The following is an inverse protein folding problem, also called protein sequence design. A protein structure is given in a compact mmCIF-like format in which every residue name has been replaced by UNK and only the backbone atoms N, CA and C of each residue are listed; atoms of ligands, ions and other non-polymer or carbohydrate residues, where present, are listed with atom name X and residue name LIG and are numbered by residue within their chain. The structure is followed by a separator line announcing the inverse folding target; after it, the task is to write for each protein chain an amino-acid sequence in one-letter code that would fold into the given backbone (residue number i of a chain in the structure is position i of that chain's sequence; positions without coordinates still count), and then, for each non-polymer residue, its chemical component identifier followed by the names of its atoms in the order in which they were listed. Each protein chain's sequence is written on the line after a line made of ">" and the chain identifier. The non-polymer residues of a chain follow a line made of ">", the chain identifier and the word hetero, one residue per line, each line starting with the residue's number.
data_IF_319054117020
#
_entry.id   IF_319054117020
#
_cell.length_a   1.000
_cell.length_b   1.000
_cell.length_c   1.000
_cell.angle_alpha   90.00
_cell.angle_beta   90.00
_cell.angle_gamma   90.00
#
_symmetry.space_group_name_H-M   'P 1'
#
loop_
_entity.id
_entity.type
_entity.pdbx_description
1 polymer ?
#
# COMPACT_ATOMS: atom_id res chain seq x y z
N UNK A 1 2.10 7.71 40.43
CA UNK A 1 1.33 6.79 39.40
C UNK A 1 0.47 8.34 39.35
N UNK A 2 0.94 9.21 38.51
CA UNK A 2 -0.01 10.67 37.57
C UNK A 2 0.46 10.70 36.55
N UNK A 3 1.12 10.28 35.49
CA UNK A 3 1.79 10.03 34.10
C UNK A 3 0.34 10.32 33.45
N UNK A 4 -0.92 9.93 33.07
CA UNK A 4 -1.81 9.74 32.48
C UNK A 4 -2.47 10.75 31.68
N UNK A 5 -2.00 12.30 32.36
CA UNK A 5 -2.74 13.01 32.03
C UNK A 5 -1.80 14.02 31.28
N UNK A 6 -0.86 13.91 31.07
CA UNK A 6 0.25 14.61 30.23
C UNK A 6 -0.02 14.91 28.73
N UNK A 7 0.01 16.21 28.56
CA UNK A 7 -0.63 16.59 27.08
C UNK A 7 0.78 15.56 25.94
N UNK A 8 1.82 15.36 26.42
CA UNK A 8 3.05 14.19 25.66
C UNK A 8 2.58 12.97 25.34
N UNK A 9 1.88 12.46 26.77
CA UNK A 9 1.31 11.36 26.88
C UNK A 9 -0.30 11.06 25.52
N UNK A 10 -1.35 12.46 25.58
CA UNK A 10 -2.34 11.61 24.90
C UNK A 10 -2.15 11.97 23.35
N UNK A 11 -0.55 13.22 23.16
CA UNK A 11 0.02 13.00 22.20
C UNK A 11 0.24 11.70 21.40
N UNK A 12 1.54 11.00 21.93
CA UNK A 12 2.11 9.97 21.68
C UNK A 12 1.11 9.25 21.53
N UNK A 13 -0.09 8.50 22.12
CA UNK A 13 -1.25 7.80 21.82
C UNK A 13 -1.78 7.80 20.46
N UNK A 14 -1.99 8.81 20.14
CA UNK A 14 -2.68 9.85 19.07
C UNK A 14 -1.67 9.37 17.66
N UNK A 15 -0.19 9.78 17.74
CA UNK A 15 0.76 9.52 17.24
C UNK A 15 0.55 8.06 16.96
N UNK A 16 0.88 7.12 17.98
CA UNK A 16 0.99 5.71 18.06
C UNK A 16 -0.36 5.08 17.16
N UNK A 17 -1.72 5.39 17.65
CA UNK A 17 -2.50 5.47 16.86
C UNK A 17 -2.63 5.33 15.42
N UNK A 18 -2.30 6.64 14.69
CA UNK A 18 -1.95 7.04 13.31
C UNK A 18 -1.21 6.10 12.45
N UNK A 19 0.28 5.71 13.18
CA UNK A 19 1.00 5.14 12.80
C UNK A 19 0.41 3.76 12.35
N UNK A 20 -0.20 3.01 13.91
CA UNK A 20 -0.89 1.70 14.05
C UNK A 20 -2.00 1.34 12.67
N UNK A 21 -2.43 2.35 12.48
CA UNK A 21 -3.99 2.43 11.09
C UNK A 21 -3.16 2.45 9.98
N UNK A 22 -1.73 3.45 9.81
CA UNK A 22 -1.19 3.88 8.65
C UNK A 22 -0.73 1.89 8.63
N UNK A 23 0.13 1.43 9.54
CA UNK A 23 0.40 -0.08 9.51
C UNK A 23 -0.17 -0.77 8.90
N UNK A 24 -1.78 -0.85 9.47
CA UNK A 24 -2.78 -1.75 9.16
C UNK A 24 -3.29 -1.33 7.63
N UNK A 25 -3.25 -0.11 7.39
CA UNK A 25 -3.71 0.18 6.05
C UNK A 25 -2.43 -0.22 4.83
N UNK A 26 -1.30 0.11 5.12
CA UNK A 26 0.03 -0.62 4.33
C UNK A 26 -0.39 -2.06 4.50
N UNK A 27 -0.39 -3.08 5.43
CA UNK A 27 -0.71 -4.59 5.14
C UNK A 27 -1.43 -4.68 4.28
N UNK A 28 -3.03 -4.35 4.83
CA UNK A 28 -4.15 -4.94 3.83
C UNK A 28 -3.80 -4.54 2.52
N UNK A 29 -3.57 -3.22 2.16
CA UNK A 29 -3.09 -2.50 0.68
C UNK A 29 -2.04 -3.66 0.20
N UNK A 30 -0.93 -4.00 0.87
CA UNK A 30 -0.07 -5.55 0.11
C UNK A 30 -0.10 -6.74 0.26
N UNK A 31 -1.29 -7.01 1.13
CA UNK A 31 -2.52 -8.32 0.93
C UNK A 31 -3.08 -8.49 -0.35
N UNK A 32 -3.54 -7.45 -0.86
CA UNK A 32 -4.56 -7.32 -1.81
C UNK A 32 -3.49 -7.23 -3.19
N UNK A 33 -2.45 -6.54 -3.26
CA UNK A 33 -1.50 -6.27 -4.25
C UNK A 33 -0.98 -7.98 -4.38
N UNK A 34 -0.26 -8.51 -3.59
CA UNK A 34 -0.03 -10.07 -4.02
C UNK A 34 -0.69 -10.91 -3.91
N UNK A 35 -2.24 -10.51 -3.85
CA UNK A 35 -3.12 -11.75 -3.98
C UNK A 35 -3.18 -11.19 -5.48
N UNK A 36 -3.63 -10.04 -6.40
CA UNK A 36 -4.27 -9.68 -7.43
C UNK A 36 -3.09 -10.05 -8.24
N UNK A 37 -1.90 -9.96 -7.52
CA UNK A 37 -0.52 -10.39 -8.69
C UNK A 37 -0.79 -11.66 -8.88
N UNK A 38 -1.25 -12.87 -7.90
CA UNK A 38 -1.28 -13.94 -7.68
C UNK A 38 -2.05 -14.74 -9.22
N UNK A 39 -3.38 -13.88 -9.16
CA UNK A 39 -4.52 -14.27 -10.03
C UNK A 39 -3.66 -13.54 -11.46
N UNK A 40 -3.22 -12.82 -11.69
CA UNK A 40 -2.65 -12.21 -12.90
C UNK A 40 -1.41 -13.31 -13.34
N UNK A 41 -0.54 -13.86 -12.56
CA UNK A 41 0.47 -14.37 -12.72
C UNK A 41 -0.57 -16.07 -13.18
N UNK A 42 -1.40 -16.36 -12.89
CA UNK A 42 -2.10 -17.31 -13.34
C UNK A 42 -3.06 -17.37 -14.68
N UNK A 43 -3.52 -15.88 -14.62
CA UNK A 43 -3.85 -15.97 -16.20
C UNK A 43 -2.67 -16.18 -17.60
N UNK A 44 -1.46 -15.42 -17.17
CA UNK A 44 -0.50 -15.49 -17.91
C UNK A 44 0.00 -16.55 -18.11
N UNK A 45 0.14 -17.75 -17.14
CA UNK A 45 0.47 -18.63 -17.35
C UNK A 45 -0.61 -19.73 -18.39
N UNK A 46 -1.57 -19.89 -17.68
CA UNK A 46 -3.06 -20.20 -19.15
C UNK A 46 -2.69 -19.43 -20.35
N UNK A 47 -2.89 -18.56 -20.70
CA UNK A 47 -2.08 -17.98 -22.15
C UNK A 47 -0.58 -18.37 -22.77
N UNK A 48 0.01 -18.12 -22.00
CA UNK A 48 0.98 -18.92 -22.47
C UNK A 48 0.94 -20.59 -22.67
N UNK A 49 0.30 -21.27 -22.59
CA UNK A 49 -0.30 -22.93 -22.39
C UNK A 49 -1.10 -22.80 -23.87
N UNK A 50 -2.16 -21.64 -23.57
CA UNK A 50 -2.99 -21.40 -24.97
C UNK A 50 -2.16 -21.38 -26.62
N UNK A 51 -1.16 -20.80 -26.08
CA UNK A 51 -0.69 -20.40 -27.18
C UNK A 51 0.50 -21.70 -27.90
N UNK A 52 1.22 -22.44 -27.21
CA UNK A 52 1.57 -23.66 -26.72
C UNK A 52 0.32 -24.75 -27.70
N UNK A 53 -0.85 -24.70 -27.21
CA UNK A 53 -1.72 -25.47 -27.73
C UNK A 53 -2.18 -24.95 -29.07
N UNK A 54 -2.23 -23.77 -29.57
CA UNK A 54 -2.36 -23.04 -30.30
C UNK A 54 -1.24 -23.84 -31.97
N UNK A 55 -0.07 -23.71 -31.27
CA UNK A 55 0.97 -23.83 -32.10
C UNK A 55 0.73 -25.47 -32.67
N UNK A 56 0.77 -26.22 -31.69
CA UNK A 56 0.30 -27.77 -32.02
C UNK A 56 -0.46 -28.03 -33.14
N UNK A 57 -1.84 -27.10 -32.58
CA UNK A 57 -2.88 -27.11 -33.15
C UNK A 57 -2.40 -26.38 -35.32
N UNK A 58 -1.85 -25.75 -34.92
CA UNK A 58 -1.25 -25.30 -36.59
C UNK A 58 -0.43 -26.05 -36.82
N UNK A 59 0.59 -26.66 -36.73
CA UNK A 59 1.88 -27.89 -36.78
C UNK A 59 0.81 -28.93 -37.48
N UNK A 60 -0.11 -29.30 -36.63
CA UNK A 60 -0.77 -30.57 -36.99
C UNK A 60 -1.49 -30.67 -38.36
N UNK A 61 -2.31 -29.39 -38.20
CA UNK A 61 -3.01 -29.02 -39.59
C UNK A 61 -2.41 -28.88 -40.86
N UNK A 62 -1.30 -28.09 -40.86
CA UNK A 62 -0.25 -27.51 -41.70
C UNK A 62 0.27 -29.66 -42.12
N UNK A 63 0.45 -30.26 -41.50
CA UNK A 63 0.39 -31.72 -41.82
C UNK A 63 -0.19 -32.50 -42.32
N UNK A 64 -1.73 -32.04 -42.11
CA UNK A 64 -2.93 -32.67 -42.54
C UNK A 64 -3.36 -31.71 -43.83
N UNK A 65 -3.05 -30.66 -44.35
CA UNK A 65 -2.65 -30.20 -45.33
C UNK A 65 -1.89 -30.79 -46.56
N UNK A 66 -0.51 -30.73 -46.15
CA UNK A 66 0.44 -31.56 -46.68
C UNK A 66 0.28 -32.66 -47.26
N UNK A 67 -0.05 -33.93 -46.48
CA UNK A 67 -1.02 -35.10 -46.50
C UNK A 67 -1.98 -34.80 -47.76
N UNK A 68 -3.08 -33.79 -47.64
CA UNK A 68 -4.03 -33.87 -48.53
C UNK A 68 -3.70 -33.46 -50.16
N UNK A 69 -2.39 -32.40 -50.08
CA UNK A 69 -1.53 -32.15 -51.01
C UNK A 69 -0.50 -33.22 -51.82
N UNK A 70 -0.37 -34.26 -51.19
CA UNK A 70 0.63 -35.40 -51.49
C UNK A 70 -0.30 -36.30 -52.10
N UNK A 71 -1.69 -36.19 -52.05
CA UNK A 71 -3.05 -37.31 -52.78
C UNK A 71 -2.93 -36.73 -53.84
N UNK A 72 -3.54 -34.94 -54.20
CA UNK A 72 -3.51 -34.36 -55.31
C UNK A 72 -2.58 -34.86 -55.95
N UNK A 73 -0.72 -34.21 -55.48
CA UNK A 73 -0.38 -33.95 -56.24
C UNK A 73 0.99 -35.01 -57.00
N UNK A 74 0.99 -36.04 -55.81
CA UNK A 74 1.87 -37.35 -55.67
C UNK A 74 3.31 -36.87 -54.96
N UNK A 75 3.46 -35.74 -55.38
CA UNK A 75 5.40 -34.85 -55.36
C UNK A 75 5.61 -35.58 -53.86
N UNK A 76 6.83 -36.00 -54.05
CA UNK A 76 7.66 -36.40 -51.98
C UNK A 76 7.88 -34.72 -51.60
N UNK A 77 7.75 -34.08 -52.27
CA UNK A 77 8.23 -32.77 -51.48
C UNK A 77 7.06 -32.59 -50.18
N UNK A 78 5.57 -32.77 -50.71
CA UNK A 78 4.88 -32.75 -49.42
C UNK A 78 4.60 -33.49 -48.50
N UNK A 79 5.33 -34.82 -48.52
CA UNK A 79 5.68 -36.15 -47.58
C UNK A 79 6.61 -35.56 -46.94
N UNK A 80 7.82 -34.71 -47.66
CA UNK A 80 9.16 -34.49 -46.44
C UNK A 80 8.46 -33.30 -45.91
N UNK A 81 7.44 -32.21 -46.71
CA UNK A 81 6.90 -31.04 -45.56
C UNK A 81 5.97 -31.46 -44.54
N UNK A 82 5.32 -32.42 -44.67
CA UNK A 82 4.24 -33.30 -43.74
C UNK A 82 5.34 -33.63 -42.66
N UNK A 83 6.38 -34.53 -42.92
CA UNK A 83 7.01 -34.81 -41.72
C UNK A 83 7.89 -33.44 -40.88
N UNK A 84 8.49 -32.73 -41.56
CA UNK A 84 8.81 -31.55 -41.00
C UNK A 84 7.98 -31.04 -40.09
N UNK A 85 6.58 -31.05 -40.32
CA UNK A 85 5.54 -30.57 -39.20
C UNK A 85 5.20 -31.17 -38.39
N UNK A 86 4.85 -32.84 -38.44
CA UNK A 86 4.81 -33.74 -37.98
C UNK A 86 5.86 -33.51 -36.35
N UNK A 87 6.94 -33.24 -36.57
CA UNK A 87 8.03 -32.82 -35.92
C UNK A 87 8.01 -31.99 -35.08
N UNK A 88 7.34 -30.62 -35.61
CA UNK A 88 7.34 -29.94 -34.81
C UNK A 88 6.38 -29.88 -33.97
N UNK A 89 5.08 -30.04 -34.75
CA UNK A 89 3.68 -30.77 -33.63
C UNK A 89 4.40 -31.87 -32.32
N UNK A 90 5.39 -32.74 -32.37
CA UNK A 90 5.99 -33.51 -31.44
C UNK A 90 6.40 -32.43 -30.49
N UNK A 91 7.09 -31.35 -30.83
CA UNK A 91 7.94 -30.93 -30.13
C UNK A 91 7.62 -29.81 -29.32
N UNK A 92 6.26 -29.37 -29.99
CA UNK A 92 5.19 -28.44 -29.19
C UNK A 92 4.32 -29.22 -28.19
N UNK A 93 3.99 -30.43 -28.75
CA UNK A 93 3.64 -31.44 -27.48
C UNK A 93 4.49 -31.66 -26.38
N UNK A 94 6.16 -32.01 -26.65
CA UNK A 94 6.80 -31.96 -25.62
C UNK A 94 7.12 -30.90 -24.34
N UNK A 95 6.84 -29.45 -25.29
CA UNK A 95 6.92 -28.59 -24.57
C UNK A 95 5.42 -28.14 -23.45
N UNK A 96 4.34 -28.97 -24.34
CA UNK A 96 3.05 -28.70 -23.46
C UNK A 96 3.17 -29.52 -22.42
N UNK A 97 3.57 -31.14 -22.78
CA UNK A 97 3.93 -31.97 -20.94
C UNK A 97 4.81 -31.49 -20.21
N UNK A 98 6.11 -30.38 -21.00
CA UNK A 98 6.73 -29.88 -19.72
C UNK A 98 6.23 -29.04 -18.74
N UNK A 99 5.11 -28.13 -19.11
CA UNK A 99 4.67 -27.27 -18.81
C UNK A 99 3.32 -27.18 -18.15
N UNK A 100 2.88 -28.74 -18.20
CA UNK A 100 1.51 -28.91 -17.56
C UNK A 100 1.84 -29.53 -16.19
N UNK A 101 1.06 -28.78 -14.93
CA UNK A 101 1.68 -29.26 -13.78
C UNK A 101 0.07 -30.04 -13.73
N UNK A 102 -1.58 -29.39 -14.02
CA UNK A 102 -2.66 -29.65 -13.62
C UNK A 102 -2.80 -31.15 -13.88
N UNK A 103 -3.44 -32.16 -13.47
CA UNK A 103 -3.78 -33.42 -13.27
C UNK A 103 -4.00 -33.60 -14.77
N UNK A 104 -5.63 -32.50 -14.81
CA UNK A 104 -7.10 -33.18 -15.76
C UNK A 104 -6.28 -32.46 -17.18
N UNK A 105 -5.47 -31.46 -17.52
CA UNK A 105 -4.44 -31.04 -18.28
C UNK A 105 -3.38 -32.21 -18.47
N UNK A 106 -2.71 -32.90 -17.54
CA UNK A 106 -1.77 -34.12 -17.86
C UNK A 106 -2.62 -35.05 -18.91
N UNK A 107 -3.71 -35.50 -18.57
CA UNK A 107 -4.19 -37.36 -19.31
C UNK A 107 -4.15 -36.37 -20.45
N UNK A 108 -5.06 -35.01 -20.95
CA UNK A 108 -5.32 -34.51 -22.09
C UNK A 108 -4.54 -34.35 -22.90
N UNK A 109 -2.98 -34.11 -22.45
CA UNK A 109 -2.02 -33.40 -23.34
C UNK A 109 -1.88 -34.99 -23.54
N UNK A 110 -1.70 -36.00 -22.65
CA UNK A 110 -1.30 -37.65 -22.86
C UNK A 110 -2.06 -37.85 -24.06
N UNK A 111 -3.78 -38.11 -24.23
CA UNK A 111 -3.85 -38.39 -25.27
C UNK A 111 -3.69 -37.84 -26.72
N UNK A 112 -3.26 -36.67 -26.35
CA UNK A 112 -3.21 -36.01 -27.67
C UNK A 112 -1.79 -36.51 -28.90
N UNK A 113 -0.93 -36.64 -27.26
CA UNK A 113 0.21 -37.88 -27.57
C UNK A 113 -0.06 -38.68 -28.66
N UNK A 114 -0.86 -39.40 -28.13
CA UNK A 114 -1.46 -41.34 -28.36
C UNK A 114 -1.89 -41.12 -29.83
N UNK A 115 -2.85 -39.73 -30.19
CA UNK A 115 -3.30 -39.54 -31.29
C UNK A 115 -2.05 -39.34 -32.33
N UNK A 116 -1.56 -38.09 -32.12
CA UNK A 116 -0.33 -37.89 -32.63
C UNK A 116 0.13 -38.94 -33.14
N UNK A 117 0.94 -39.60 -32.59
CA UNK A 117 1.70 -40.80 -33.03
C UNK A 117 1.14 -42.07 -33.38
N UNK A 118 -0.26 -42.12 -33.11
CA UNK A 118 -1.19 -42.77 -34.41
C UNK A 118 -1.39 -42.06 -35.50
N UNK A 119 -1.07 -40.98 -35.88
CA UNK A 119 -1.13 -40.14 -37.18
C UNK A 119 -0.12 -40.42 -37.75
N UNK A 120 1.21 -40.32 -36.71
CA UNK A 120 2.90 -40.36 -37.11
C UNK A 120 2.78 -41.97 -38.09
N UNK A 121 2.28 -42.83 -37.06
CA UNK A 121 2.32 -44.21 -38.20
C UNK A 121 1.78 -44.65 -39.03
N UNK A 122 0.65 -43.96 -39.48
CA UNK A 122 0.02 -43.61 -40.55
C UNK A 122 0.67 -43.38 -41.87
N UNK A 123 2.06 -42.62 -41.92
CA UNK A 123 2.86 -42.26 -42.68
C UNK A 123 3.56 -43.37 -43.04
N UNK A 124 3.80 -44.51 -42.65
CA UNK A 124 4.19 -45.94 -43.29
C UNK A 124 3.66 -46.69 -44.41
N UNK A 125 1.97 -46.11 -43.91
CA UNK A 125 1.26 -46.32 -44.82
C UNK A 125 0.95 -45.66 -46.64
N UNK A 126 1.55 -44.48 -46.55
CA UNK A 126 1.30 -43.71 -47.79
C UNK A 126 2.07 -44.07 -48.61
N UNK A 127 3.64 -44.25 -48.77
CA UNK A 127 4.14 -44.78 -50.06
C UNK A 127 3.09 -45.86 -50.82
N UNK A 128 2.38 -47.02 -50.12
CA UNK A 128 1.97 -48.25 -50.54
C UNK A 128 0.57 -47.87 -51.11
N UNK A 129 -0.33 -46.47 -50.88
CA UNK A 129 -1.41 -46.33 -51.67
C UNK A 129 -1.19 -45.92 -53.22
N UNK A 130 -1.82 -46.53 -54.05
CA UNK A 130 -2.09 -46.81 -55.31
C UNK A 130 -3.17 -46.10 -55.86
N UNK A 131 -4.78 -46.60 -55.58
CA UNK A 131 -5.38 -46.58 -55.66
C UNK A 131 -7.09 -45.92 -54.90
N UNK A 132 -8.22 -45.41 -55.83
CA UNK A 132 -8.83 -44.51 -55.21
C UNK A 132 -9.29 -44.99 -53.37
N UNK A 133 -9.57 -46.60 -53.42
CA UNK A 133 -9.95 -47.14 -52.50
C UNK A 133 -8.79 -46.92 -51.56
N UNK A 134 -7.85 -47.33 -51.67
CA UNK A 134 -6.80 -47.18 -50.42
C UNK A 134 -6.68 -45.78 -49.60
N UNK A 135 -6.96 -44.78 -50.70
CA UNK A 135 -7.22 -43.26 -50.13
C UNK A 135 -8.15 -43.00 -49.14
N UNK A 136 -9.29 -43.55 -50.16
CA UNK A 136 -10.53 -44.02 -49.13
C UNK A 136 -10.62 -44.03 -47.44
N UNK A 137 -9.66 -45.40 -47.52
CA UNK A 137 -9.79 -46.16 -45.97
C UNK A 137 -8.48 -45.52 -45.52
N UNK A 138 -7.82 -44.91 -45.92
CA UNK A 138 -6.39 -44.32 -45.37
C UNK A 138 -7.32 -43.10 -44.77
N UNK A 139 -7.77 -42.08 -45.54
CA UNK A 139 -8.55 -41.27 -45.55
C UNK A 139 -9.46 -40.95 -44.37
N UNK A 140 -10.34 -42.35 -44.44
CA UNK A 140 -11.01 -42.27 -43.10
C UNK A 140 -10.51 -42.47 -41.72
N UNK A 141 -9.39 -43.38 -41.97
CA UNK A 141 -8.04 -43.28 -40.76
C UNK A 141 -7.62 -42.44 -40.02
N UNK A 142 -6.87 -41.10 -40.58
CA UNK A 142 -6.16 -40.36 -40.91
C UNK A 142 -7.42 -38.98 -40.45
N UNK A 143 -8.78 -39.25 -40.69
CA UNK A 143 -10.03 -38.20 -40.08
C UNK A 143 -10.48 -38.51 -38.67
N UNK A 144 -10.23 -39.77 -38.10
CA UNK A 144 -10.47 -40.10 -37.09
C UNK A 144 -9.49 -39.50 -35.89
N UNK A 145 -8.22 -39.60 -36.49
CA UNK A 145 -7.36 -39.15 -35.47
C UNK A 145 -7.48 -37.28 -35.60
N UNK A 146 -7.99 -36.89 -36.79
CA UNK A 146 -8.22 -35.40 -36.86
C UNK A 146 -9.51 -34.88 -35.58
N UNK A 147 -10.09 -35.49 -35.79
CA UNK A 147 -11.48 -35.56 -34.75
C UNK A 147 -11.27 -35.40 -32.89
N UNK A 148 -10.52 -36.65 -33.33
CA UNK A 148 -9.39 -37.04 -31.81
C UNK A 148 -8.57 -35.85 -31.30
N UNK A 149 -7.84 -35.09 -31.85
CA UNK A 149 -6.66 -34.40 -31.58
C UNK A 149 -7.78 -32.82 -32.06
N UNK A 150 -8.74 -32.83 -32.77
CA UNK A 150 -9.63 -31.60 -32.77
C UNK A 150 -10.39 -31.51 -31.02
N UNK A 151 -10.46 -32.65 -30.65
CA UNK A 151 -11.52 -32.77 -29.32
C UNK A 151 -10.96 -32.06 -28.15
N UNK A 152 -9.41 -33.05 -28.01
CA UNK A 152 -8.84 -32.96 -27.18
C UNK A 152 -8.16 -31.22 -27.12
N UNK A 153 -7.87 -30.74 -28.37
CA UNK A 153 -7.70 -29.18 -28.30
C UNK A 153 -8.92 -28.46 -27.70
N UNK A 154 -9.78 -28.21 -28.33
CA UNK A 154 -11.24 -27.77 -27.71
C UNK A 154 -11.60 -28.12 -26.23
N UNK A 155 -11.18 -29.24 -25.59
CA UNK A 155 -11.03 -29.50 -24.34
C UNK A 155 -10.10 -28.80 -23.48
N UNK A 156 -9.05 -28.94 -23.54
CA UNK A 156 -8.03 -28.54 -22.91
C UNK A 156 -8.24 -26.69 -23.24
N UNK A 157 -7.99 -26.53 -24.40
CA UNK A 157 -9.06 -24.81 -24.73
C UNK A 157 -9.66 -24.12 -23.96
N UNK A 158 -11.28 -25.32 -23.61
CA UNK A 158 -11.93 -24.13 -23.17
C UNK A 158 -11.67 -24.47 -21.46
N UNK A 159 -11.30 -25.50 -20.68
CA UNK A 159 -10.79 -25.80 -19.79
C UNK A 159 -9.73 -24.20 -19.02
N UNK A 160 -9.05 -24.09 -20.07
CA UNK A 160 -7.93 -22.93 -20.09
C UNK A 160 -8.64 -21.71 -19.74
N UNK A 161 -9.49 -21.05 -20.72
CA UNK A 161 -10.21 -19.91 -21.33
C UNK A 161 -11.38 -19.95 -19.93
N UNK A 162 -11.88 -21.29 -19.08
CA UNK A 162 -12.59 -21.34 -18.22
C UNK A 162 -11.78 -20.52 -16.88
N UNK A 163 -10.75 -20.63 -16.62
CA UNK A 163 -9.92 -20.63 -15.81
C UNK A 163 -9.33 -19.19 -15.79
N UNK A 164 -8.29 -18.79 -17.08
CA UNK A 164 -8.36 -17.37 -17.26
C UNK A 164 -9.56 -16.16 -16.53
N UNK A 165 -10.87 -16.27 -17.41
CA UNK A 165 -11.63 -16.06 -16.89
C UNK A 165 -12.02 -16.01 -15.72
N UNK A 166 -11.81 -16.80 -14.66
CA UNK A 166 -12.36 -17.02 -13.43
C UNK A 166 -11.14 -16.29 -12.71
N UNK A 167 -10.42 -16.50 -12.84
CA UNK A 167 -9.09 -15.87 -12.18
C UNK A 167 -9.06 -14.27 -12.74
N UNK A 168 -9.67 -13.87 -13.91
CA UNK A 168 -9.63 -12.76 -14.49
C UNK A 168 -10.94 -12.19 -13.05
N UNK A 169 -11.82 -12.62 -13.42
CA UNK A 169 -13.17 -12.20 -12.45
C UNK A 169 -12.35 -11.90 -11.15
N UNK A 170 -11.87 -13.18 -10.08
CA UNK A 170 -11.45 -12.67 -9.34
C UNK A 170 -10.50 -11.72 -8.58
N UNK A 171 -9.35 -11.19 -10.20
CA UNK A 171 -8.70 -10.26 -9.68
C UNK A 171 -9.67 -9.01 -9.87
N UNK A 172 -10.44 -8.56 -10.54
CA UNK A 172 -11.28 -7.68 -10.93
C UNK A 172 -12.05 -7.58 -9.22
N UNK A 173 -12.34 -8.51 -8.91
CA UNK A 173 -13.28 -8.27 -7.60
C UNK A 173 -12.36 -8.03 -6.91
N UNK A 174 -11.26 -8.55 -6.36
CA UNK A 174 -10.37 -8.32 -5.36
C UNK A 174 -9.75 -6.61 -5.51
N UNK A 175 -9.52 -6.07 -7.00
CA UNK A 175 -9.62 -4.97 -7.28
C UNK A 175 -10.96 -4.00 -6.43
N UNK A 176 -11.89 -4.01 -6.95
CA UNK A 176 -13.24 -3.75 -6.54
C UNK A 176 -13.05 -3.23 -4.98
N UNK A 177 -13.22 -4.84 -4.39
CA UNK A 177 -13.27 -4.71 -2.55
C UNK A 177 -12.14 -4.03 -2.42
N UNK A 178 -10.44 -3.94 -2.80
CA UNK A 178 -9.82 -3.27 -2.29
C UNK A 178 -10.45 -1.52 -2.27
N UNK A 179 -10.58 -0.97 -3.68
CA UNK A 179 -11.06 0.51 -4.03
C UNK A 179 -12.26 0.68 -2.44
N UNK A 180 -13.43 -0.54 -2.49
CA UNK A 180 -14.47 -0.08 -1.55
C UNK A 180 -13.64 0.16 -0.30
N UNK A 181 -12.83 -0.45 0.33
CA UNK A 181 -12.39 -0.33 1.34
C UNK A 181 -11.06 0.28 1.70
N UNK A 182 -10.18 0.74 0.27
CA UNK A 182 -8.92 1.68 0.73
C UNK A 182 -9.91 3.29 0.57
N UNK A 183 -10.84 3.49 0.12
CA UNK A 183 -11.52 4.97 0.33
C UNK A 183 -11.74 5.64 1.75
N UNK A 184 -12.67 4.42 2.16
CA UNK A 184 -13.33 5.23 3.48
C UNK A 184 -12.09 4.95 4.80
N UNK A 185 -11.24 3.83 4.62
CA UNK A 185 -9.97 4.32 5.74
C UNK A 185 -8.87 5.06 5.47
N UNK A 186 -9.02 5.21 4.09
CA UNK A 186 -7.86 7.01 3.46
C UNK A 186 -8.56 8.23 4.33
N UNK A 187 -9.85 8.03 4.40
CA UNK A 187 -10.60 9.28 4.50
C UNK A 187 -10.49 9.35 6.18
N UNK A 188 -10.99 8.29 6.84
CA UNK A 188 -10.94 8.10 8.09
C UNK A 188 -9.48 8.64 8.83
N UNK A 189 -8.19 8.12 8.01
CA UNK A 189 -7.50 8.18 8.87
C UNK A 189 -6.79 9.67 8.50
N UNK A 190 -7.13 10.37 7.30
CA UNK A 190 -7.41 11.96 7.14
C UNK A 190 -7.75 12.85 8.28
N UNK A 191 -9.59 12.33 8.18
CA UNK A 191 -10.04 13.25 9.04
C UNK A 191 -9.51 13.21 10.78
N UNK A 192 -9.10 12.18 11.25
CA UNK A 192 -8.18 11.48 12.37
C UNK A 192 -6.61 12.64 12.16
N UNK A 193 -5.91 12.52 11.29
CA UNK A 193 -4.77 13.51 11.30
C UNK A 193 -5.32 14.72 11.54
N UNK A 194 -6.59 15.15 10.96
CA UNK A 194 -6.49 16.64 10.53
C UNK A 194 -7.40 17.04 11.67
N UNK A 195 -8.38 16.16 12.59
CA UNK A 195 -8.28 16.78 14.26
C UNK A 195 -7.41 16.64 15.13
N UNK A 196 -6.15 15.81 15.11
CA UNK A 196 -5.47 16.24 15.96
C UNK A 196 -4.89 17.23 15.44
N UNK A 197 -4.23 17.33 14.08
CA UNK A 197 -3.80 18.61 14.13
C UNK A 197 -4.36 19.86 14.63
N UNK A 198 -5.84 19.85 14.20
CA UNK A 198 -6.61 21.43 15.10
C UNK A 198 -6.68 21.04 16.34
N UNK A 199 -6.57 19.90 17.45
CA UNK A 199 -6.60 20.17 18.71
C UNK A 199 -5.36 20.19 19.14
N UNK A 200 -4.07 19.85 18.74
CA UNK A 200 -2.80 20.98 18.72
C UNK A 200 -2.71 22.43 18.60
N UNK A 201 -2.94 22.41 17.63
CA UNK A 201 -3.21 24.05 17.32
C UNK A 201 -3.88 25.15 18.23
N UNK A 202 -5.52 24.20 18.63
CA UNK A 202 -6.05 25.36 19.38
C UNK A 202 -5.39 25.32 20.65
N UNK A 203 -5.05 24.67 21.08
CA UNK A 203 -4.56 24.01 22.38
C UNK A 203 -3.21 24.96 22.49
N UNK A 204 -2.42 24.71 21.52
CA UNK A 204 -0.91 25.70 21.91
C UNK A 204 -1.44 27.17 21.41
N UNK A 205 -2.32 27.79 20.39
CA UNK A 205 -3.15 29.37 19.98
C UNK A 205 -3.53 29.85 22.11
N UNK A 206 -4.32 28.77 22.63
CA UNK A 206 -4.84 29.07 23.67
C UNK A 206 -3.92 29.58 25.26
N UNK A 207 -2.94 28.60 25.03
CA UNK A 207 -1.67 28.57 26.21
C UNK A 207 -0.91 29.97 25.71
N UNK A 208 -0.42 30.07 24.65
CA UNK A 208 0.04 31.17 24.12
C UNK A 208 -0.57 32.94 24.31
N UNK A 209 -1.48 32.12 23.73
CA UNK A 209 -2.57 33.84 24.07
C UNK A 209 -2.59 34.33 25.99
N UNK A 210 -2.47 33.44 26.48
CA UNK A 210 -2.66 33.70 28.03
C UNK A 210 -1.24 34.04 28.68
N UNK A 211 0.14 33.43 28.15
CA UNK A 211 1.28 34.03 28.18
C UNK A 211 1.72 35.81 27.67
N UNK A 212 1.05 35.42 26.76
CA UNK A 212 0.58 36.94 26.00
C UNK A 212 -0.15 38.08 27.07
N UNK A 213 -1.11 37.25 27.72
CA UNK A 213 -2.06 38.38 28.71
C UNK A 213 -1.28 38.56 29.65
N UNK A 214 -0.59 37.30 30.00
CA UNK A 214 -0.10 37.35 31.89
C UNK A 214 1.64 38.20 31.28
N UNK A 215 2.07 38.59 30.56
CA UNK A 215 3.01 39.08 29.98
C UNK A 215 3.03 40.66 29.56
N UNK A 216 1.63 40.89 29.26
CA UNK A 216 1.33 42.24 29.18
C UNK A 216 1.28 43.22 30.40
N UNK A 217 0.11 41.88 31.20
CA UNK A 217 -0.15 42.47 32.74
C UNK A 217 1.04 43.03 33.53
N UNK A 218 1.92 42.13 33.34
CA UNK A 218 3.10 42.07 34.16
C UNK A 218 3.92 43.51 34.04
N UNK A 219 3.36 44.02 32.73
CA UNK A 219 4.42 45.10 31.75
C UNK A 219 3.54 46.64 32.48
N UNK A 220 1.98 45.86 32.89
CA UNK A 220 1.09 47.01 33.66
C UNK A 220 1.56 47.43 34.95
N UNK A 221 2.67 46.46 35.48
CA UNK A 221 3.16 46.51 37.30
C UNK A 221 2.43 45.62 38.23
N UNK A 222 1.13 44.76 37.41
CA UNK A 222 0.10 43.65 37.94
C UNK A 222 0.97 43.16 37.62
N UNK A 223 2.08 42.61 39.16
CA UNK A 223 2.25 40.91 39.02
C UNK A 223 1.79 39.77 39.72
N UNK A 224 0.41 40.27 40.02
CA UNK A 224 -0.40 38.88 40.67
C UNK A 224 -0.71 37.28 39.80
N UNK A 225 -0.70 37.67 38.11
CA UNK A 225 -1.08 36.70 37.40
C UNK A 225 -0.10 35.17 37.78
N UNK A 226 -1.07 34.19 38.14
CA UNK A 226 -0.80 33.05 38.14
C UNK A 226 -0.80 31.90 36.99
N UNK A 227 0.20 32.00 35.90
CA UNK A 227 0.21 30.84 34.70
C UNK A 227 -0.36 29.79 35.21
N UNK A 228 -1.33 28.84 34.79
CA UNK A 228 -1.54 27.12 34.87
C UNK A 228 -0.12 26.71 34.30
N UNK A 229 0.55 26.02 35.59
CA UNK A 229 2.25 25.58 35.71
C UNK A 229 1.50 23.43 35.61
N UNK A 230 0.88 23.52 34.10
CA UNK A 230 0.38 22.18 34.22
C UNK A 230 1.80 21.00 34.26
N UNK A 231 2.55 20.28 34.67
CA UNK A 231 3.20 19.43 34.90
C UNK A 231 3.82 18.17 33.42
N UNK A 232 4.85 18.68 33.04
CA UNK A 232 5.07 17.46 31.84
C UNK A 232 4.72 17.85 30.41
N UNK A 233 4.94 19.39 30.49
CA UNK A 233 4.86 19.84 29.08
C UNK A 233 5.81 21.42 29.19
N UNK A 234 6.48 21.87 27.94
CA UNK A 234 7.11 22.65 27.85
C UNK A 234 6.86 24.69 28.04
N UNK A 235 5.58 24.25 28.02
CA UNK A 235 4.79 25.32 27.78
C UNK A 235 4.66 25.45 29.35
N UNK A 236 4.24 24.27 30.04
CA UNK A 236 4.08 24.26 31.36
C UNK A 236 5.35 24.61 32.39
N UNK A 237 6.66 24.40 31.95
CA UNK A 237 7.58 24.75 32.43
C UNK A 237 7.95 26.52 32.22
N UNK A 238 7.88 26.51 31.38
CA UNK A 238 7.80 28.32 30.82
C UNK A 238 6.65 28.98 31.57
N UNK A 239 5.52 28.26 31.67
CA UNK A 239 4.51 28.88 33.06
C UNK A 239 5.08 29.29 34.32
N UNK A 240 5.83 28.31 34.57
CA UNK A 240 6.51 28.05 35.82
C UNK A 240 7.47 29.00 36.03
N UNK A 241 8.39 28.89 35.12
CA UNK A 241 9.94 30.04 35.59
C UNK A 241 8.68 31.68 34.73
N UNK A 242 8.32 31.83 34.34
CA UNK A 242 7.74 33.15 34.21
C UNK A 242 6.67 33.67 35.80
N UNK A 243 6.36 32.67 36.35
CA UNK A 243 5.32 32.68 37.97
C UNK A 243 6.34 32.91 39.08
N UNK A 244 7.94 32.12 38.56
CA UNK A 244 8.75 32.75 39.34
C UNK A 244 9.40 34.00 39.44
N UNK A 245 9.55 34.66 38.14
CA UNK A 245 10.01 35.93 37.80
C UNK A 245 9.02 36.65 38.19
N UNK A 246 7.43 36.68 37.96
CA UNK A 246 6.37 37.59 38.37
C UNK A 246 6.92 37.49 40.27
N UNK A 247 6.90 36.81 40.64
CA UNK A 247 7.23 36.42 42.09
C UNK A 247 8.27 37.39 42.76
N UNK A 248 9.46 37.31 42.18
CA UNK A 248 10.57 38.23 42.53
C UNK A 248 10.20 39.50 42.35
N UNK A 249 9.73 40.03 41.09
CA UNK A 249 9.81 41.38 40.56
C UNK A 249 8.96 42.30 42.21
N UNK A 250 7.55 41.26 42.22
CA UNK A 250 6.22 41.83 43.41
C UNK A 250 7.34 41.92 44.29
N UNK A 251 8.46 40.96 44.95
CA UNK A 251 8.68 40.82 46.25
C UNK A 251 9.82 42.46 46.34
N UNK A 252 10.30 42.31 44.93
CA UNK A 252 11.46 43.87 44.59
C UNK A 252 10.75 45.14 45.23
N UNK A 253 9.50 45.08 44.04
CA UNK A 253 8.87 46.35 44.39
C UNK A 253 8.22 46.34 45.63
N UNK A 254 8.01 45.46 46.88
CA UNK A 254 7.39 44.93 47.87
C UNK A 254 8.82 45.82 48.68
N UNK A 255 9.74 45.70 48.35
CA UNK A 255 10.71 45.76 49.47
C UNK A 255 11.18 47.46 48.93
N UNK A 256 11.12 47.72 47.94
CA UNK A 256 11.43 49.26 47.28
C UNK A 256 10.28 50.10 48.01
N UNK A 257 9.15 49.81 48.31
CA UNK A 257 7.95 50.76 48.22
C UNK A 257 7.95 50.29 50.02
N UNK A 258 8.06 49.75 50.80
CA UNK A 258 8.71 49.95 52.31
C UNK A 258 9.95 50.41 52.48
N UNK A 259 11.17 50.40 51.90
CA UNK A 259 12.34 51.62 52.17
C UNK A 259 11.51 52.80 51.64
N UNK A 260 10.99 53.28 50.88
CA UNK A 260 10.58 54.48 50.47
C UNK A 260 9.61 54.82 51.19
N UNK A 261 8.72 54.48 52.37
CA UNK A 261 7.90 54.71 53.62
C UNK A 261 8.83 54.71 54.60
N UNK A 262 9.71 54.28 55.26
CA UNK A 262 10.52 54.15 56.34
C UNK A 262 11.50 55.29 55.56
N UNK A 263 12.18 56.15 54.85
CA UNK A 263 12.18 57.21 54.20
C UNK A 263 11.61 58.42 54.52
N UNK A 264 10.57 58.38 53.94
CA UNK A 264 9.79 59.21 54.08
C UNK A 264 9.65 59.49 55.81
N UNK A 265 9.16 58.27 56.25
CA UNK A 265 9.17 58.75 58.21
C UNK A 265 10.19 59.08 58.79
N UNK A 266 11.39 58.64 58.15
CA UNK A 266 12.69 58.92 58.71
C UNK A 266 12.86 60.99 58.30
N UNK A 267 12.39 60.87 57.02
CA UNK A 267 12.25 62.25 56.56
C UNK A 267 11.52 63.25 57.61
N UNK A 268 10.48 63.31 57.78
CA UNK A 268 9.49 63.57 58.47
C UNK A 268 9.75 63.89 60.17
N UNK A 269 10.64 62.75 60.58
CA UNK A 269 11.20 62.89 61.87
C UNK A 269 12.31 63.61 62.16
N UNK A 270 12.84 63.88 61.14
CA UNK A 270 13.92 65.03 61.40
C UNK A 270 13.90 66.44 61.09
N UNK A 271 12.81 66.85 60.27
CA UNK A 271 11.61 67.42 60.17
C UNK A 271 11.21 68.36 61.14
N UNK A 272 10.32 67.82 62.10
CA UNK A 272 10.21 67.86 63.87
C UNK A 272 11.04 67.86 64.23
N UNK A 273 12.27 67.45 64.24
CA UNK A 273 13.49 67.43 65.16
C UNK A 273 14.50 68.89 65.12
N UNK A 274 14.05 69.63 63.47
CA UNK A 274 14.72 70.87 63.70
C UNK A 274 13.92 72.18 63.87
N UNK A 275 13.79 71.90 65.30
CA UNK A 275 13.14 73.60 66.09
C UNK A 275 14.22 74.74 65.42
N UNK A 276 13.80 76.02 65.92
CA UNK A 276 14.82 76.76 65.55
C UNK A 276 15.56 77.06 67.15
N UNK A 277 17.22 77.03 66.91
CA UNK A 277 17.48 77.19 68.39
C UNK A 277 17.68 78.91 68.13
N UNK A 278 17.00 78.93 69.90
CA UNK A 278 16.38 80.55 70.36
C UNK A 278 17.83 81.40 70.50
N UNK A 279 18.23 82.48 69.93
CA UNK A 279 19.22 83.29 69.55
C UNK A 279 19.65 83.50 71.04
N UNK A 280 20.90 83.74 71.24
CA UNK A 280 22.10 83.93 72.32
C UNK A 280 22.34 85.40 72.22
N UNK A 281 21.54 85.89 73.19
CA UNK A 281 21.14 87.04 73.71
C UNK A 281 22.64 88.05 73.99
N UNK A 282 23.05 88.91 74.12
CA UNK A 282 24.25 89.58 73.92
C UNK A 282 24.44 90.18 75.20
N UNK A 283 25.63 89.86 75.59
CA UNK A 283 26.05 90.83 76.89
C UNK A 283 25.99 92.07 76.88
N UNK A 284 26.16 92.55 78.06
CA UNK A 284 26.91 94.41 77.67
C UNK A 284 26.47 94.54 79.42
N UNK A 285 27.44 95.32 80.26
CA UNK A 285 29.06 95.41 79.77
C UNK A 285 28.67 95.24 81.21
#
# INVERSE_FOLDING_TARGET
>A
MKRRDSIAYKLSGLLGAVILLMGMHFAFSFYFNVQTQGFLEQTQMEMEFLKLVKEFRDYFNHARKEEKNWFLFRSQNYLQSRQKFLVRAQNSLADLKKKTTDPHLTERVGDLENHLLHYATLNNELPGIQTVSQTEAFTQKARAVDEGVMEQIAEITNALLEKADHNQELADLSLQKYFLWFIPFSLLGLTLWAVAGFWVLYRLKKRLFQLVEATRRMAMADYAPQLDTAPGDELGLLAAHFNEMAGKIAEREAKINQISQELIQANNLLKKGRAPFPAVSKIRP
#
